data_IF_911881754310
#
_entry.id   IF_911881754310
#
_cell.length_a   1.000
_cell.length_b   1.000
_cell.length_c   1.000
_cell.angle_alpha   90.00
_cell.angle_beta   90.00
_cell.angle_gamma   90.00
#
_symmetry.space_group_name_H-M   'P 1'
#
loop_
_entity.id
_entity.type
_entity.pdbx_description
1 polymer ?
#
# COMPACT_ATOMS: atom_id res chain seq x y z
N UNK A 1 -23.88 -1.31 -25.77
CA UNK A 1 -23.20 -0.42 -24.40
C UNK A 1 -22.39 -1.11 -23.74
N UNK A 2 -22.18 -2.37 -23.70
CA UNK A 2 -21.29 -2.83 -22.69
C UNK A 2 -19.92 -2.41 -23.27
N UNK A 3 -19.57 -2.50 -24.20
CA UNK A 3 -18.15 -1.93 -24.60
C UNK A 3 -17.93 -0.64 -23.96
N UNK A 4 -18.32 0.57 -23.86
CA UNK A 4 -18.32 1.77 -23.14
C UNK A 4 -17.72 1.42 -21.70
N UNK A 5 -18.58 0.36 -20.97
CA UNK A 5 -18.09 0.28 -19.66
C UNK A 5 -17.06 0.01 -19.33
N UNK A 6 -16.56 -1.24 -20.23
CA UNK A 6 -15.20 -1.59 -20.32
C UNK A 6 -13.94 -0.66 -20.90
N UNK A 7 -14.51 -0.01 -21.50
CA UNK A 7 -13.05 1.26 -22.03
C UNK A 7 -13.03 2.01 -20.57
N UNK A 8 -14.15 2.45 -20.52
CA UNK A 8 -14.26 3.33 -19.01
C UNK A 8 -13.28 2.64 -17.81
N UNK A 9 -13.61 1.30 -17.63
CA UNK A 9 -13.12 0.96 -16.01
C UNK A 9 -11.54 0.57 -16.76
N UNK A 10 -11.60 0.59 -17.55
CA UNK A 10 -9.83 0.52 -18.65
C UNK A 10 -9.50 1.75 -18.38
N UNK A 11 -9.62 3.12 -18.06
CA UNK A 11 -9.19 4.03 -18.59
C UNK A 11 -8.98 4.27 -16.88
N UNK A 12 -10.02 4.43 -16.23
CA UNK A 12 -9.67 4.25 -14.90
C UNK A 12 -8.80 3.48 -14.19
N UNK A 13 -8.53 2.36 -14.71
CA UNK A 13 -7.29 1.28 -14.18
C UNK A 13 -5.99 1.74 -14.46
N UNK A 14 -6.01 2.38 -15.42
CA UNK A 14 -4.58 2.71 -16.27
C UNK A 14 -4.27 4.05 -15.51
N UNK A 15 -4.91 5.02 -15.07
CA UNK A 15 -4.89 6.27 -14.60
C UNK A 15 -4.30 6.30 -12.51
N UNK A 16 -5.48 4.78 -12.26
CA UNK A 16 -5.16 4.67 -10.87
C UNK A 16 -3.97 3.86 -10.72
N UNK A 17 -3.62 2.89 -11.88
CA UNK A 17 -2.43 2.39 -11.40
C UNK A 17 -1.39 3.80 -11.49
N UNK A 18 -1.26 4.89 -12.95
CA UNK A 18 -0.33 5.84 -13.04
C UNK A 18 -0.30 6.19 -11.96
N UNK A 19 -1.30 6.74 -10.80
CA UNK A 19 -1.22 7.78 -9.88
C UNK A 19 -0.57 7.01 -8.25
N UNK A 20 -1.14 5.47 -8.70
CA UNK A 20 -0.38 4.63 -7.10
C UNK A 20 0.99 4.67 -7.61
N UNK A 21 1.97 4.30 -8.66
CA UNK A 21 3.08 4.66 -9.19
C UNK A 21 3.60 5.57 -8.08
N UNK A 22 3.15 6.74 -8.60
CA UNK A 22 3.92 8.22 -8.63
C UNK A 22 3.54 8.11 -7.14
N UNK A 23 2.52 8.24 -6.54
CA UNK A 23 2.63 7.93 -5.08
C UNK A 23 2.93 6.80 -4.16
N UNK A 24 3.60 6.35 -4.74
CA UNK A 24 4.26 4.80 -4.36
C UNK A 24 5.72 5.22 -3.28
N UNK A 25 5.85 4.96 -2.24
CA UNK A 25 7.17 5.47 -1.58
C UNK A 25 8.36 4.57 -2.66
N UNK A 26 9.42 5.26 -2.87
CA UNK A 26 10.96 4.64 -3.30
C UNK A 26 10.90 3.11 -2.60
N UNK A 27 11.41 3.11 -1.16
CA UNK A 27 11.66 1.97 -0.58
C UNK A 27 10.19 0.73 -1.03
N UNK A 28 8.93 1.07 -1.47
CA UNK A 28 7.87 -0.06 -1.69
C UNK A 28 8.18 -0.42 -3.37
N UNK A 29 8.39 0.40 -4.09
CA UNK A 29 8.38 0.09 -5.46
C UNK A 29 9.55 -1.20 -6.14
N UNK A 30 9.61 -2.25 -6.47
CA UNK A 30 10.18 -3.37 -7.06
C UNK A 30 10.67 -3.65 -8.14
N UNK A 31 11.27 -4.34 -8.40
CA UNK A 31 11.95 -4.74 -9.52
C UNK A 31 12.54 -4.03 -10.67
N UNK A 32 11.92 -2.88 -11.03
CA UNK A 32 12.13 -1.60 -11.89
C UNK A 32 12.25 -0.37 -11.02
N UNK A 33 13.12 0.70 -11.78
CA UNK A 33 12.97 2.06 -11.03
C UNK A 33 11.70 2.52 -11.04
N UNK A 34 11.17 3.66 -10.81
CA UNK A 34 9.83 3.91 -10.34
C UNK A 34 9.87 4.81 -12.09
N UNK A 35 10.39 5.84 -12.54
CA UNK A 35 10.46 6.02 -13.91
C UNK A 35 10.04 5.00 -14.88
N UNK A 36 10.63 4.07 -14.95
CA UNK A 36 10.69 2.80 -15.34
C UNK A 36 8.92 1.88 -15.67
N UNK A 37 8.59 2.00 -14.55
CA UNK A 37 7.45 1.89 -14.13
C UNK A 37 6.38 2.79 -14.62
N UNK A 38 6.08 3.60 -14.83
CA UNK A 38 6.14 4.77 -15.03
C UNK A 38 5.67 4.36 -17.45
N UNK A 39 7.02 4.62 -17.61
CA UNK A 39 7.15 4.24 -18.95
C UNK A 39 6.14 3.10 -19.77
N UNK A 40 6.15 1.88 -18.44
CA UNK A 40 5.88 0.97 -19.51
C UNK A 40 4.51 0.68 -19.12
N UNK A 41 3.56 1.48 -18.06
CA UNK A 41 2.17 2.04 -18.36
C UNK A 41 1.68 2.55 -19.40
N UNK A 42 3.03 3.82 -19.28
CA UNK A 42 2.54 5.02 -20.91
C UNK A 42 2.80 3.86 -22.01
N UNK A 43 3.58 3.13 -22.36
CA UNK A 43 4.14 2.38 -23.70
C UNK A 43 2.78 0.96 -24.01
N UNK A 44 2.49 0.11 -22.60
CA UNK A 44 1.60 -0.81 -22.60
C UNK A 44 0.86 -0.89 -21.59
N UNK A 45 -0.32 0.41 -21.45
CA UNK A 45 -1.07 0.82 -20.89
C UNK A 45 -2.08 -0.88 -20.00
N UNK A 46 -2.24 -1.53 -20.63
CA UNK A 46 -3.03 -2.53 -20.07
C UNK A 46 -2.31 -3.65 -19.24
N UNK A 47 -0.83 -3.77 -20.06
CA UNK A 47 -0.16 -5.16 -19.18
C UNK A 47 0.57 -4.29 -18.38
N UNK A 48 0.86 -3.12 -18.44
CA UNK A 48 2.36 -1.80 -17.33
C UNK A 48 1.06 -1.81 -16.12
N UNK A 49 -0.44 -1.81 -16.28
CA UNK A 49 -1.33 -1.27 -15.49
C UNK A 49 -1.34 -2.44 -14.27
N UNK A 50 -1.69 -3.45 -15.16
CA UNK A 50 -1.70 -5.25 -14.41
C UNK A 50 -0.07 -5.57 -13.84
N UNK A 51 0.68 -5.29 -14.28
CA UNK A 51 2.09 -5.39 -14.47
C UNK A 51 2.28 -4.69 -12.91
N UNK A 52 2.18 -3.90 -13.00
CA UNK A 52 2.11 -2.86 -11.57
C UNK A 52 1.38 -3.45 -10.76
N UNK A 53 -0.21 -3.22 -10.74
CA UNK A 53 -0.76 -3.67 -9.50
C UNK A 53 -0.28 -5.41 -9.01
N UNK A 54 0.06 -6.06 -9.65
CA UNK A 54 0.87 -7.56 -8.96
C UNK A 54 2.22 -7.53 -8.33
N UNK A 55 3.10 -6.63 -9.39
CA UNK A 55 4.28 -6.92 -9.03
C UNK A 55 5.29 -5.11 -8.46
N UNK A 56 4.61 -4.54 -8.95
CA UNK A 56 5.21 -3.18 -8.92
C UNK A 56 5.30 -2.78 -7.63
N UNK A 57 5.17 -3.35 -6.22
CA UNK A 57 5.12 -2.77 -5.10
C UNK A 57 4.55 -3.95 -3.56
N UNK A 58 5.47 -3.72 -2.99
CA UNK A 58 5.03 -4.67 -1.59
C UNK A 58 3.79 -4.40 -1.04
N UNK A 59 2.82 -4.62 -1.27
CA UNK A 59 1.45 -4.27 -0.57
C UNK A 59 1.69 -4.65 1.23
N UNK A 60 1.89 -3.37 1.75
CA UNK A 60 1.91 -3.38 2.98
C UNK A 60 0.32 -4.07 3.18
N UNK A 61 -0.30 -5.52 3.33
CA UNK A 61 -1.18 -5.91 4.23
C UNK A 61 -1.15 -4.82 5.05
N UNK A 62 -2.57 -4.73 5.36
CA UNK A 62 -2.88 -3.84 6.54
C UNK A 62 -2.51 -5.11 7.56
N UNK A 63 -1.59 -5.47 8.33
CA UNK A 63 -1.56 -5.52 9.34
C UNK A 63 -2.64 -5.30 10.22
N UNK A 64 -3.55 -6.68 10.43
CA UNK A 64 -4.92 -6.71 10.96
C UNK A 64 -4.34 -6.32 12.30
N UNK A 65 -5.08 -5.45 13.08
CA UNK A 65 -4.69 -4.45 14.26
C UNK A 65 -3.27 -5.19 15.22
N UNK A 66 -2.74 -4.63 14.55
CA UNK A 66 -1.05 -5.19 15.05
C UNK A 66 -1.15 -4.61 16.64
N UNK A 67 -1.77 -5.80 17.18
CA UNK A 67 -1.77 -6.03 19.51
C UNK A 67 -0.38 -6.11 19.51
N UNK A 68 0.47 -4.55 19.06
CA UNK A 68 1.67 -3.99 19.56
C UNK A 68 0.80 -3.76 21.19
N UNK A 69 0.38 -4.72 22.14
CA UNK A 69 -0.04 -4.43 22.88
C UNK A 69 1.72 -3.52 24.11
N UNK A 70 2.22 -2.22 23.28
CA UNK A 70 2.75 -1.68 24.31
C UNK A 70 2.38 -1.66 25.40
N UNK A 71 2.60 -2.22 26.93
CA UNK A 71 2.00 -1.51 28.01
C UNK A 71 2.30 -0.02 27.85
N UNK A 72 1.05 0.81 27.92
CA UNK A 72 1.08 2.41 28.25
C UNK A 72 1.82 2.60 29.84
N UNK A 73 2.33 3.35 30.18
CA UNK A 73 2.64 3.82 31.34
C UNK A 73 1.36 3.30 32.52
N UNK A 74 1.24 2.23 32.98
CA UNK A 74 0.78 1.69 34.14
C UNK A 74 0.69 3.32 34.87
N UNK A 75 -0.70 3.04 35.71
CA UNK A 75 -0.68 4.28 36.72
C UNK A 75 -0.33 3.36 38.14
N UNK A 76 0.15 4.40 39.05
CA UNK A 76 0.74 3.67 40.12
C UNK A 76 -0.20 3.39 40.91
N UNK A 77 -1.47 2.88 40.58
CA UNK A 77 -2.63 1.85 41.08
C UNK A 77 -2.54 0.57 40.32
N UNK A 78 -2.20 -0.02 39.33
CA UNK A 78 -1.77 -0.77 38.48
C UNK A 78 -0.58 -1.53 38.83
N UNK A 79 0.34 -1.08 39.29
CA UNK A 79 1.68 -1.57 39.32
C UNK A 79 1.90 -2.20 40.90
N UNK A 80 1.59 -3.85 40.72
CA UNK A 80 1.81 -4.21 42.12
C UNK A 80 3.33 -3.92 42.91
N UNK A 81 4.24 -3.65 41.89
CA UNK A 81 5.31 -3.20 42.80
C UNK A 81 5.12 -1.73 43.87
N UNK A 82 4.72 -1.06 43.17
CA UNK A 82 3.95 0.55 43.58
C UNK A 82 3.62 0.15 44.80
N UNK A 83 2.35 -1.04 44.58
CA UNK A 83 1.31 -1.05 45.88
C UNK A 83 2.23 -2.21 47.19
N UNK A 84 3.31 -2.37 47.05
CA UNK A 84 3.79 -3.50 47.94
C UNK A 84 4.67 -2.85 48.91
N UNK A 85 4.85 -1.49 48.66
CA UNK A 85 5.71 -0.36 48.98
C UNK A 85 4.70 0.69 49.97
N UNK A 86 3.19 0.32 49.92
CA UNK A 86 2.07 1.13 50.79
C UNK A 86 1.73 -0.08 52.31
#
# INVERSE_FOLDING_TARGET
MGKALLIVVWVVLVVYALFDVIAAPKERVRHLPKLAWIALILVVPYGGALLWIFFGQVRQRPSGPRNTWRPGPRGPDDDPDYLRGL
#
